data_IF_389221282218
#
_entry.id   IF_389221282218
#
_cell.length_a   1.000
_cell.length_b   1.000
_cell.length_c   1.000
_cell.angle_alpha   90.00
_cell.angle_beta   90.00
_cell.angle_gamma   90.00
#
_symmetry.space_group_name_H-M   'P 1'
#
loop_
_entity.id
_entity.type
_entity.pdbx_description
1 polymer ?
#
# COMPACT_ATOMS: atom_id res chain seq x y z
N UNK A 1 -8.69 -1.17 31.28
CA UNK A 1 -7.48 -0.25 29.92
C UNK A 1 -7.01 -1.95 29.34
N UNK A 2 -7.12 -0.90 27.89
CA UNK A 2 -6.31 -2.37 27.21
C UNK A 2 -4.65 -2.15 28.17
N UNK A 3 -4.75 -3.53 28.01
CA UNK A 3 -2.74 -3.68 28.01
C UNK A 3 -1.83 -2.71 27.16
N UNK A 4 -0.70 -2.24 27.74
CA UNK A 4 0.48 -1.55 26.91
C UNK A 4 0.40 -2.19 25.20
N UNK A 5 0.01 -1.25 24.47
CA UNK A 5 0.43 -1.57 23.15
C UNK A 5 1.82 -2.56 22.69
N UNK A 6 1.40 -3.08 22.58
CA UNK A 6 2.76 -4.14 22.07
C UNK A 6 3.61 -3.45 21.05
N UNK A 7 4.37 -2.41 21.31
CA UNK A 7 5.33 -1.91 20.08
C UNK A 7 6.06 -3.37 19.55
N UNK A 8 6.15 -3.88 19.75
CA UNK A 8 7.14 -5.28 18.87
C UNK A 8 6.44 -5.70 18.42
N UNK A 9 4.87 -6.10 18.37
CA UNK A 9 4.18 -6.76 17.67
C UNK A 9 3.91 -5.94 16.42
N UNK A 10 3.09 -4.02 16.51
CA UNK A 10 3.48 -3.29 15.73
C UNK A 10 4.37 -3.46 15.04
N UNK A 11 5.67 -3.19 14.74
CA UNK A 11 7.17 -3.03 14.27
C UNK A 11 7.26 -4.03 13.24
N UNK A 12 7.19 -5.41 13.92
CA UNK A 12 7.41 -6.72 13.97
C UNK A 12 6.19 -6.77 12.68
N UNK A 13 5.19 -6.08 12.53
CA UNK A 13 4.15 -6.89 11.50
C UNK A 13 4.11 -5.98 10.69
N UNK A 14 4.55 -4.60 11.06
CA UNK A 14 4.89 -3.37 9.65
C UNK A 14 6.07 -3.87 9.11
N UNK A 15 6.90 -4.84 9.20
CA UNK A 15 8.18 -4.84 8.60
C UNK A 15 7.32 -5.92 8.11
N UNK A 16 7.10 -7.30 8.59
CA UNK A 16 6.51 -8.26 7.47
C UNK A 16 5.63 -8.16 5.97
N UNK A 17 4.50 -7.48 6.64
CA UNK A 17 3.67 -6.84 5.71
C UNK A 17 4.45 -5.60 4.63
N UNK A 18 5.27 -4.80 4.57
CA UNK A 18 5.88 -3.97 3.87
C UNK A 18 7.31 -5.14 3.21
N UNK A 19 7.51 -5.45 3.97
CA UNK A 19 8.53 -7.21 2.45
C UNK A 19 7.47 -7.66 1.82
N UNK A 20 6.91 -8.17 2.04
CA UNK A 20 5.40 -8.72 1.63
C UNK A 20 4.84 -7.85 -0.08
N UNK A 21 5.24 -6.57 0.50
CA UNK A 21 4.44 -5.34 -0.48
C UNK A 21 5.25 -4.66 -1.27
N UNK A 22 6.24 -4.80 -0.89
CA UNK A 22 7.83 -4.55 -1.70
C UNK A 22 7.63 -5.60 -2.85
N UNK A 23 7.57 -7.29 -1.81
CA UNK A 23 8.14 -8.22 -3.05
C UNK A 23 7.17 -8.20 -4.14
N UNK A 24 5.86 -8.34 -3.85
CA UNK A 24 4.43 -8.34 -4.49
C UNK A 24 4.74 -7.47 -5.80
N UNK A 25 5.12 -6.28 -5.30
CA UNK A 25 5.31 -4.72 -6.17
C UNK A 25 6.19 -4.36 -6.86
N UNK A 26 7.39 -5.09 -6.56
CA UNK A 26 8.77 -4.83 -7.82
C UNK A 26 9.23 -6.20 -8.01
N UNK A 27 8.88 -6.96 -7.69
CA UNK A 27 9.31 -8.50 -8.11
C UNK A 27 8.34 -9.08 -9.06
N UNK A 28 7.29 -9.12 -8.54
CA UNK A 28 6.13 -10.16 -9.03
C UNK A 28 5.13 -8.80 -10.01
N UNK A 29 5.46 -7.40 -10.00
CA UNK A 29 5.34 -6.36 -11.01
C UNK A 29 3.75 -6.44 -10.61
N UNK A 30 3.15 -6.80 -9.30
CA UNK A 30 1.67 -6.96 -9.17
C UNK A 30 1.21 -5.16 -8.07
N UNK A 31 -0.15 -4.83 -9.40
CA UNK A 31 -0.46 -3.51 -9.01
C UNK A 31 -1.71 -3.51 -8.87
N UNK A 32 -2.25 -3.14 -7.62
CA UNK A 32 -3.65 -2.99 -7.17
C UNK A 32 -4.45 -2.01 -8.40
N UNK A 33 -3.87 -1.36 -8.74
CA UNK A 33 -4.45 -0.46 -9.85
C UNK A 33 -4.65 -1.06 -11.39
N UNK A 34 -3.46 -1.92 -11.59
CA UNK A 34 -3.99 -3.15 -12.78
C UNK A 34 -4.92 -3.54 -12.91
N UNK A 35 -5.68 -4.41 -11.62
CA UNK A 35 -6.49 -5.27 -11.26
C UNK A 35 -7.63 -4.31 -11.11
N UNK A 36 -7.74 -2.91 -10.14
CA UNK A 36 -9.21 -2.24 -10.22
C UNK A 36 -9.48 -1.80 -11.50
N UNK A 37 -8.33 -1.35 -12.86
CA UNK A 37 -8.25 -0.66 -13.68
C UNK A 37 -8.97 -2.03 -15.00
N UNK A 38 -8.78 -3.45 -15.12
CA UNK A 38 -9.48 -4.52 -15.53
C UNK A 38 -11.23 -4.62 -14.61
N UNK A 39 -11.01 -4.26 -13.68
CA UNK A 39 -12.75 -4.08 -13.27
C UNK A 39 -13.69 -3.01 -13.73
N UNK A 40 -12.83 -2.14 -14.13
CA UNK A 40 -13.59 -1.10 -14.00
C UNK A 40 -13.90 -1.46 -15.21
N UNK A 41 -12.86 -1.45 -16.60
CA UNK A 41 -13.23 -1.84 -17.42
C UNK A 41 -14.10 -2.51 -18.15
N UNK A 42 -14.28 -3.85 -17.67
CA UNK A 42 -15.30 -4.99 -17.53
C UNK A 42 -16.74 -4.54 -17.18
N UNK A 43 -16.74 -3.44 -16.07
CA UNK A 43 -18.16 -2.88 -15.25
C UNK A 43 -18.30 -1.80 -15.88
N UNK A 44 -17.76 -0.90 -17.02
CA UNK A 44 -17.80 0.24 -17.60
C UNK A 44 -18.38 1.29 -16.07
N UNK A 45 -17.21 1.11 -15.18
CA UNK A 45 -17.11 2.17 -14.18
C UNK A 45 -16.37 3.29 -14.42
N UNK A 46 -17.21 4.59 -14.29
CA UNK A 46 -16.26 5.87 -14.05
C UNK A 46 -15.43 6.31 -13.05
N UNK A 47 -15.82 5.68 -12.27
CA UNK A 47 -14.89 6.15 -10.89
C UNK A 47 -14.88 4.30 -9.93
N UNK A 48 -14.24 4.21 -8.91
CA UNK A 48 -13.69 2.86 -8.42
C UNK A 48 -13.06 3.33 -7.13
N UNK A 49 -13.41 2.57 -6.18
CA UNK A 49 -13.06 3.42 -4.67
C UNK A 49 -11.68 2.39 -4.30
N UNK A 50 -10.61 2.94 -4.35
CA UNK A 50 -9.58 2.14 -3.45
C UNK A 50 -9.40 1.58 -2.09
N UNK A 51 -9.74 0.14 -1.96
CA UNK A 51 -9.24 -0.09 -0.43
C UNK A 51 -7.94 -0.65 -0.55
N UNK A 52 -6.79 0.69 0.37
CA UNK A 52 -5.82 0.52 0.58
C UNK A 52 -5.78 -0.48 2.16
N UNK A 53 -4.73 -1.27 2.67
CA UNK A 53 -4.79 -2.18 3.58
C UNK A 53 -4.89 -1.42 4.74
N UNK A 54 -4.19 0.00 4.29
CA UNK A 54 -5.04 1.39 5.51
C UNK A 54 -6.40 0.98 6.51
N UNK A 55 -7.06 0.96 5.32
CA UNK A 55 -8.70 0.99 5.88
C UNK A 55 -8.80 -0.69 6.58
N UNK A 56 -8.19 -1.66 6.38
CA UNK A 56 -8.22 -2.97 6.78
C UNK A 56 -7.77 -2.69 8.11
N UNK A 57 -6.15 -2.46 8.27
CA UNK A 57 -5.81 -2.15 9.77
C UNK A 57 -6.59 -1.55 10.26
N UNK A 58 -7.21 0.28 10.05
CA UNK A 58 -8.21 0.50 11.28
C UNK A 58 -9.18 0.05 11.72
N UNK A 59 -10.14 -0.54 10.59
CA UNK A 59 -10.81 -1.61 10.99
C UNK A 59 -10.70 -3.05 11.67
N UNK A 60 -10.06 -3.27 11.54
CA UNK A 60 -9.45 -4.86 12.38
C UNK A 60 -9.04 -3.90 13.73
N UNK A 61 -8.05 -2.62 14.00
CA UNK A 61 -8.09 -1.94 15.11
C UNK A 61 -9.26 -2.17 15.92
N UNK A 62 -10.06 -1.12 15.35
CA UNK A 62 -11.52 -0.89 15.84
C UNK A 62 -11.85 -2.28 16.86
N UNK A 63 -12.25 -3.06 15.57
CA UNK A 63 -13.02 -4.42 15.75
C UNK A 63 -11.98 -5.21 17.62
N UNK A 64 -10.57 -5.07 17.54
CA UNK A 64 -10.20 -5.83 18.48
C UNK A 64 -9.37 -4.91 19.99
N UNK A 65 -10.06 -3.08 19.18
CA UNK A 65 -10.21 -2.74 20.58
C UNK A 65 -11.19 -2.97 21.54
N UNK A 66 -12.28 -2.94 20.57
CA UNK A 66 -13.94 -3.32 21.21
C UNK A 66 -13.51 -4.72 21.73
N UNK A 67 -13.28 -5.92 21.48
CA UNK A 67 -12.51 -7.22 22.27
C UNK A 67 -11.58 -7.30 23.40
N UNK A 68 -11.12 -6.17 23.28
CA UNK A 68 -9.64 -5.60 24.61
C UNK A 68 -9.01 -6.83 24.56
N UNK A 69 -8.35 -7.04 23.24
CA UNK A 69 -7.36 -8.04 22.73
C UNK A 69 -6.25 -6.77 22.38
N UNK A 70 -4.99 -6.85 23.40
CA UNK A 70 -3.97 -6.19 23.38
C UNK A 70 -3.05 -6.37 21.92
N UNK A 71 -2.97 -7.52 21.64
CA UNK A 71 -2.59 -8.57 21.12
C UNK A 71 -2.68 -8.01 19.43
N UNK A 72 -4.04 -8.58 19.57
CA UNK A 72 -5.01 -8.04 17.99
C UNK A 72 -5.04 -6.53 17.44
N UNK A 73 -4.99 -5.66 18.54
CA UNK A 73 -5.20 -4.45 18.49
C UNK A 73 -3.88 -4.04 17.58
N UNK A 74 -2.56 -4.18 18.18
CA UNK A 74 -1.49 -4.11 17.61
C UNK A 74 -1.33 -4.85 16.63
N UNK A 75 -1.96 -5.48 16.14
CA UNK A 75 -1.29 -6.31 14.69
C UNK A 75 -2.13 -5.25 13.80
N UNK A 76 -3.88 -5.14 14.04
CA UNK A 76 -4.07 -3.69 13.42
C UNK A 76 -3.05 -2.76 13.00
N UNK A 77 -2.48 -2.11 13.74
CA UNK A 77 -2.03 -0.53 13.99
C UNK A 77 -0.55 -0.98 13.04
N UNK A 78 0.08 -2.51 13.23
CA UNK A 78 1.12 -2.78 12.58
C UNK A 78 0.96 -2.93 10.59
N UNK A 79 -0.58 -3.55 10.53
CA UNK A 79 -1.16 -3.31 9.31
C UNK A 79 -1.34 -2.04 8.40
N UNK A 80 -1.76 -0.96 9.10
CA UNK A 80 -2.32 0.57 9.29
C UNK A 80 -1.16 1.27 8.79
N UNK A 81 0.21 0.99 9.81
CA UNK A 81 1.65 1.62 9.45
C UNK A 81 2.39 1.04 8.37
N UNK A 82 2.50 -0.09 7.82
CA UNK A 82 2.87 -0.81 7.06
C UNK A 82 2.45 -0.25 5.79
N UNK A 83 1.07 -0.07 5.49
CA UNK A 83 0.51 0.56 4.23
C UNK A 83 0.97 2.18 3.63
N UNK A 84 0.81 3.00 5.10
CA UNK A 84 1.43 4.37 5.15
C UNK A 84 2.93 4.24 4.72
N UNK A 85 3.84 3.21 5.39
CA UNK A 85 5.48 3.16 5.10
C UNK A 85 5.31 3.27 3.66
N UNK A 86 4.94 2.18 3.20
CA UNK A 86 4.90 1.62 1.64
C UNK A 86 4.38 2.90 1.03
N UNK A 87 3.25 3.35 0.56
CA UNK A 87 2.51 4.26 -0.31
C UNK A 87 3.49 5.85 0.20
N UNK A 88 4.26 5.88 1.11
CA UNK A 88 5.15 7.33 1.33
C UNK A 88 6.13 7.81 1.38
N UNK A 89 6.72 6.54 1.87
CA UNK A 89 8.49 6.15 2.14
C UNK A 89 8.70 5.55 0.88
N UNK A 90 8.31 4.06 0.58
CA UNK A 90 8.61 3.32 -0.05
C UNK A 90 8.68 3.60 -1.39
N UNK A 91 7.07 3.87 -2.17
CA UNK A 91 6.59 3.69 -3.38
C UNK A 91 6.99 5.54 -3.72
N UNK A 92 6.67 6.58 -2.61
CA UNK A 92 7.41 7.73 -3.26
C UNK A 92 9.07 7.98 -3.48
N UNK A 93 9.65 7.31 -2.83
CA UNK A 93 11.23 7.31 -3.01
C UNK A 93 11.66 6.86 -4.55
N UNK A 94 10.91 5.41 -4.43
CA UNK A 94 10.94 5.05 -5.49
C UNK A 94 10.49 5.05 -6.98
N UNK A 95 8.82 5.48 -6.85
CA UNK A 95 8.23 6.41 -8.10
C UNK A 95 8.27 7.39 -8.03
N UNK A 96 7.90 8.14 -7.41
CA UNK A 96 8.83 10.12 -7.10
C UNK A 96 6.87 10.43 -6.72
N UNK A 97 6.20 9.45 -6.41
CA UNK A 97 4.68 9.52 -5.85
C UNK A 97 4.07 8.98 -4.98
N UNK A 98 3.06 9.17 -4.20
CA UNK A 98 2.71 7.22 -3.29
C UNK A 98 1.88 6.67 -3.64
N UNK A 99 1.04 6.63 -4.56
CA UNK A 99 0.12 6.15 -5.50
C UNK A 99 -1.30 5.80 -4.08
N UNK A 100 -1.25 7.00 -2.83
CA UNK A 100 -2.92 7.15 -2.21
C UNK A 100 -3.68 7.87 -2.79
N UNK A 101 -4.48 6.67 -3.96
CA UNK A 101 -5.80 7.12 -4.26
C UNK A 101 -6.84 6.51 -3.88
N UNK A 102 -7.57 6.86 -2.87
CA UNK A 102 -9.12 7.30 -2.72
C UNK A 102 -10.04 6.27 -3.70
N UNK A 103 -10.03 6.97 -4.67
CA UNK A 103 -10.64 7.20 -5.91
C UNK A 103 -9.75 7.08 -6.99
N UNK A 104 -10.53 6.16 -8.15
CA UNK A 104 -9.79 6.36 -9.24
C UNK A 104 -10.77 6.96 -10.29
N UNK A 105 -9.50 8.09 -10.88
CA UNK A 105 -11.20 8.74 -11.80
C UNK A 105 -10.48 8.39 -13.33
N UNK A 106 -11.46 7.86 -14.21
CA UNK A 106 -10.90 7.73 -15.73
C UNK A 106 -9.98 6.83 -16.00
N UNK A 107 -10.21 6.27 -16.58
CA UNK A 107 -8.99 5.10 -17.39
C UNK A 107 -7.86 6.03 -18.32
N UNK A 108 -8.05 6.88 -19.02
CA UNK A 108 -7.40 7.90 -19.47
C UNK A 108 -6.02 8.82 -18.46
N UNK A 109 -6.66 9.37 -17.34
CA UNK A 109 -5.79 9.24 -16.49
C UNK A 109 -4.73 8.40 -15.83
N UNK A 110 -4.75 6.98 -15.21
CA UNK A 110 -4.15 6.16 -15.67
C UNK A 110 -3.17 5.50 -16.46
N UNK A 111 -3.33 5.66 -17.49
CA UNK A 111 -2.76 5.04 -18.56
C UNK A 111 -1.26 6.02 -18.80
N UNK A 112 -1.61 7.26 -18.63
CA UNK A 112 -0.37 8.50 -18.44
C UNK A 112 0.27 8.01 -17.10
N UNK A 113 -0.69 8.00 -16.00
CA UNK A 113 0.74 7.70 -14.68
C UNK A 113 1.32 6.67 -15.03
N UNK A 114 0.51 5.19 -15.19
CA UNK A 114 1.63 4.05 -15.82
C UNK A 114 2.67 4.29 -16.45
N UNK A 115 2.56 5.28 -17.65
CA UNK A 115 3.86 4.82 -18.10
C UNK A 115 4.75 6.35 -17.47
N UNK A 116 4.30 7.13 -16.71
CA UNK A 116 5.40 7.98 -15.99
C UNK A 116 5.60 7.40 -14.78
N UNK A 117 4.89 6.21 -14.10
CA UNK A 117 5.72 5.43 -13.09
C UNK A 117 6.58 4.09 -13.33
N UNK A 118 6.75 3.80 -14.58
CA UNK A 118 7.58 3.02 -15.60
C UNK A 118 8.83 3.51 -16.14
N UNK A 119 8.56 4.90 -16.67
CA UNK A 119 9.94 5.81 -16.20
C UNK A 119 10.59 6.50 -15.13
N UNK A 120 10.13 6.50 -14.11
CA UNK A 120 10.64 6.99 -13.04
C UNK A 120 11.33 5.68 -12.47
N UNK A 121 10.73 4.78 -12.65
CA UNK A 121 11.47 2.98 -11.97
C UNK A 121 12.11 3.10 -13.04
N UNK A 122 12.58 3.10 -14.19
CA UNK A 122 13.99 2.59 -15.11
C UNK A 122 14.63 3.69 -14.57
N UNK A 123 14.34 4.84 -14.07
CA UNK A 123 15.64 5.87 -14.24
C UNK A 123 15.74 5.48 -12.53
N UNK A 124 15.14 5.21 -11.29
CA UNK A 124 15.45 5.12 -10.52
C UNK A 124 16.75 3.81 -10.16
N UNK A 125 16.35 2.59 -10.81
CA UNK A 125 17.22 1.24 -10.86
C UNK A 125 18.62 1.66 -12.01
N UNK A 126 18.33 2.07 -12.70
CA UNK A 126 19.70 2.66 -13.19
C UNK A 126 20.71 3.72 -12.34
N UNK A 127 20.38 4.53 -11.67
CA UNK A 127 20.82 5.13 -10.59
C UNK A 127 21.72 4.21 -9.40
N UNK A 128 21.09 3.65 -9.34
CA UNK A 128 21.32 2.61 -7.99
C UNK A 128 22.17 1.57 -8.66
N UNK A 129 21.94 1.00 -10.51
CA UNK A 129 23.48 0.29 -10.72
C UNK A 129 24.28 0.89 -11.05
N UNK A 130 24.14 1.58 -11.02
CA UNK A 130 25.68 2.95 -11.78
C UNK A 130 26.02 3.80 -10.68
N UNK A 131 25.48 3.54 -9.38
CA UNK A 131 26.20 4.15 -8.38
C UNK A 131 26.48 2.89 -7.29
N UNK A 132 26.21 1.69 -7.10
CA UNK A 132 26.63 0.49 -6.71
C UNK A 132 27.73 -0.47 -7.08
#
# INVERSE_FOLDING_TARGET
>A
MLELINLWIVVGTAILFELITIFGRFYLKISSKKIYLRLMKKFKLKRFYHFHHLFTGIILAIIFYYLKSSMLFSLGLGIMFSDVIHHFVVLWSVLGHPEFHIVYKNIKAFNKEEKIEKKQFKKFFRHIVHEA
#
